data_IF_201215473262
#
_entry.id   IF_201215473262
#
_cell.length_a   1.000
_cell.length_b   1.000
_cell.length_c   1.000
_cell.angle_alpha   90.00
_cell.angle_beta   90.00
_cell.angle_gamma   90.00
#
_symmetry.space_group_name_H-M   'P 1'
#
loop_
_entity.id
_entity.type
_entity.pdbx_description
1 polymer ?
2 non-polymer ?
3 non-polymer ?
4 water ?
#
# COMPACT_ATOMS: atom_id res chain seq x y z
N UNK A 1 27.23 -26.50 -8.76
CA UNK A 1 27.05 -25.07 -9.18
C UNK A 1 25.97 -25.02 -10.24
N UNK A 2 24.99 -24.16 -10.02
CA UNK A 2 23.88 -24.03 -10.95
C UNK A 2 24.26 -23.22 -12.16
N UNK A 3 23.86 -23.61 -13.36
CA UNK A 3 24.16 -22.86 -14.57
C UNK A 3 23.38 -21.54 -14.55
N UNK A 4 24.11 -20.45 -14.79
CA UNK A 4 23.43 -19.14 -14.80
C UNK A 4 22.95 -18.88 -16.22
N UNK A 5 22.08 -17.88 -16.39
CA UNK A 5 21.57 -17.42 -17.67
C UNK A 5 20.81 -18.44 -18.49
N UNK A 6 20.10 -19.32 -17.79
CA UNK A 6 19.23 -20.30 -18.40
C UNK A 6 18.15 -20.60 -17.36
N UNK A 7 16.91 -20.68 -17.78
CA UNK A 7 15.85 -20.99 -16.83
C UNK A 7 15.74 -22.52 -16.64
N UNK A 8 15.75 -22.95 -15.40
CA UNK A 8 15.73 -24.38 -15.10
C UNK A 8 14.33 -24.90 -14.78
N UNK A 9 14.07 -26.17 -15.16
CA UNK A 9 12.77 -26.78 -14.84
C UNK A 9 12.84 -27.47 -13.51
N UNK A 10 12.61 -26.71 -12.43
CA UNK A 10 12.78 -27.16 -11.08
C UNK A 10 11.70 -26.56 -10.15
N UNK A 11 11.44 -27.31 -9.09
CA UNK A 11 10.65 -26.79 -7.98
C UNK A 11 11.45 -25.66 -7.33
N UNK A 12 10.83 -24.60 -6.79
CA UNK A 12 11.62 -23.52 -6.19
C UNK A 12 12.53 -23.92 -5.05
N UNK A 13 12.15 -24.87 -4.21
CA UNK A 13 12.99 -25.26 -3.07
C UNK A 13 14.21 -26.03 -3.56
N UNK A 14 14.02 -26.89 -4.56
CA UNK A 14 15.14 -27.64 -5.13
C UNK A 14 16.11 -26.64 -5.77
N UNK A 15 15.57 -25.70 -6.54
CA UNK A 15 16.36 -24.67 -7.19
C UNK A 15 17.15 -23.86 -6.16
N UNK A 16 16.43 -23.33 -5.15
CA UNK A 16 17.08 -22.50 -4.14
C UNK A 16 18.20 -23.24 -3.42
N UNK A 17 18.09 -24.52 -3.10
CA UNK A 17 19.14 -25.28 -2.45
C UNK A 17 20.38 -25.46 -3.34
N UNK A 18 20.27 -25.23 -4.63
CA UNK A 18 21.39 -25.26 -5.55
C UNK A 18 22.03 -23.89 -5.75
N UNK A 19 21.42 -22.82 -5.24
CA UNK A 19 21.98 -21.49 -5.37
C UNK A 19 22.99 -21.22 -4.26
N UNK A 20 24.13 -20.65 -4.64
CA UNK A 20 25.15 -20.33 -3.65
C UNK A 20 24.69 -19.23 -2.69
N UNK A 21 24.87 -19.41 -1.40
CA UNK A 21 24.53 -18.36 -0.44
C UNK A 21 25.33 -17.13 -0.74
N UNK A 22 24.73 -15.95 -0.53
CA UNK A 22 25.34 -14.66 -0.73
C UNK A 22 25.84 -14.35 -2.12
N UNK A 23 25.29 -14.96 -3.17
CA UNK A 23 25.72 -14.72 -4.52
C UNK A 23 24.85 -13.78 -5.33
N UNK A 24 23.66 -13.45 -4.78
CA UNK A 24 22.68 -12.69 -5.60
C UNK A 24 22.59 -11.23 -5.21
N UNK A 25 22.49 -10.34 -6.19
CA UNK A 25 22.43 -8.92 -5.93
C UNK A 25 20.96 -8.43 -5.87
N UNK A 26 20.08 -9.11 -6.62
CA UNK A 26 18.67 -8.60 -6.62
C UNK A 26 17.78 -9.81 -6.81
N UNK A 27 16.73 -9.93 -5.99
CA UNK A 27 15.80 -11.05 -6.24
C UNK A 27 14.45 -10.35 -6.57
N UNK A 28 13.80 -10.74 -7.65
CA UNK A 28 12.52 -10.13 -8.08
C UNK A 28 11.57 -11.32 -8.10
N UNK A 29 10.61 -11.43 -7.15
CA UNK A 29 9.82 -12.67 -7.06
C UNK A 29 8.33 -12.38 -7.22
N UNK A 30 7.69 -13.00 -8.18
CA UNK A 30 6.22 -12.89 -8.37
C UNK A 30 5.73 -14.31 -8.10
N UNK A 31 5.39 -14.61 -6.86
CA UNK A 31 5.01 -15.92 -6.41
C UNK A 31 3.51 -16.14 -6.37
N UNK A 32 3.10 -17.30 -5.90
CA UNK A 32 1.66 -17.52 -5.74
C UNK A 32 1.10 -16.40 -4.85
N UNK A 33 -0.13 -16.01 -5.16
CA UNK A 33 -0.84 -15.01 -4.35
C UNK A 33 -2.00 -15.65 -3.55
N UNK A 34 -2.22 -16.96 -3.66
CA UNK A 34 -3.35 -17.56 -2.92
C UNK A 34 -4.69 -17.03 -3.47
N UNK A 35 -4.79 -16.82 -4.78
CA UNK A 35 -6.04 -16.35 -5.37
C UNK A 35 -6.74 -17.47 -6.15
N UNK A 36 -6.23 -18.69 -6.04
CA UNK A 36 -6.77 -19.87 -6.69
C UNK A 36 -6.81 -19.76 -8.21
N UNK A 37 -5.83 -19.09 -8.83
CA UNK A 37 -5.81 -18.95 -10.29
C UNK A 37 -5.30 -20.20 -11.00
N UNK A 38 -4.77 -21.14 -10.24
CA UNK A 38 -4.25 -22.40 -10.74
C UNK A 38 -4.01 -23.35 -9.58
N UNK A 39 -3.61 -24.57 -9.87
CA UNK A 39 -3.33 -25.57 -8.83
C UNK A 39 -2.22 -25.11 -7.90
N UNK A 40 -1.19 -24.46 -8.48
CA UNK A 40 -0.08 -23.97 -7.67
C UNK A 40 -0.45 -22.74 -6.86
N UNK A 41 -1.62 -22.14 -7.09
CA UNK A 41 -2.05 -20.94 -6.40
C UNK A 41 -3.18 -21.25 -5.43
N UNK A 42 -3.43 -22.52 -5.20
CA UNK A 42 -4.51 -22.96 -4.32
C UNK A 42 -3.94 -23.62 -3.10
N UNK A 43 -4.33 -23.07 -1.95
CA UNK A 43 -3.85 -23.54 -0.65
C UNK A 43 -5.05 -23.94 0.21
N UNK A 44 -4.86 -24.82 1.17
CA UNK A 44 -5.97 -25.22 2.04
C UNK A 44 -6.41 -24.13 3.00
N UNK A 45 -5.50 -23.21 3.39
CA UNK A 45 -5.81 -22.16 4.32
C UNK A 45 -4.77 -21.02 4.22
N UNK A 46 -5.04 -19.91 4.90
CA UNK A 46 -4.11 -18.76 4.83
C UNK A 46 -2.80 -19.11 5.52
N UNK A 47 -2.86 -19.82 6.63
CA UNK A 47 -1.66 -20.28 7.32
C UNK A 47 -0.81 -21.19 6.43
N UNK A 48 -1.40 -22.13 5.68
CA UNK A 48 -0.58 -23.00 4.83
C UNK A 48 0.13 -22.13 3.78
N UNK A 49 -0.62 -21.16 3.23
CA UNK A 49 -0.06 -20.23 2.26
C UNK A 49 1.12 -19.49 2.87
N UNK A 50 0.99 -18.98 4.09
CA UNK A 50 2.05 -18.24 4.73
C UNK A 50 3.24 -19.14 5.04
N UNK A 51 2.98 -20.38 5.50
CA UNK A 51 4.09 -21.30 5.79
C UNK A 51 4.92 -21.59 4.54
N UNK A 52 4.29 -21.78 3.39
CA UNK A 52 4.95 -22.00 2.12
C UNK A 52 5.77 -20.75 1.78
N UNK A 53 5.12 -19.60 1.90
CA UNK A 53 5.76 -18.33 1.53
C UNK A 53 7.01 -18.05 2.32
N UNK A 54 6.92 -18.22 3.64
CA UNK A 54 8.00 -17.97 4.58
C UNK A 54 9.11 -18.99 4.32
N UNK A 55 8.77 -20.21 3.89
CA UNK A 55 9.83 -21.17 3.58
C UNK A 55 10.68 -20.74 2.37
N UNK A 56 10.07 -20.27 1.29
CA UNK A 56 10.85 -19.86 0.12
C UNK A 56 11.55 -18.55 0.46
N UNK A 57 10.89 -17.65 1.21
CA UNK A 57 11.52 -16.38 1.57
C UNK A 57 12.84 -16.62 2.33
N UNK A 58 12.81 -17.48 3.34
CA UNK A 58 14.03 -17.76 4.12
C UNK A 58 15.20 -18.14 3.24
N UNK A 59 14.95 -18.99 2.25
CA UNK A 59 16.02 -19.46 1.36
C UNK A 59 16.49 -18.31 0.47
N UNK A 60 15.55 -17.54 -0.11
CA UNK A 60 15.93 -16.38 -0.93
C UNK A 60 16.81 -15.43 -0.15
N UNK A 61 16.49 -15.13 1.12
CA UNK A 61 17.30 -14.23 1.92
C UNK A 61 18.74 -14.72 2.09
N UNK A 62 18.92 -16.02 2.27
CA UNK A 62 20.27 -16.59 2.34
C UNK A 62 21.06 -16.39 1.05
N UNK A 63 20.41 -16.26 -0.10
CA UNK A 63 21.05 -16.07 -1.38
C UNK A 63 21.54 -14.65 -1.64
N UNK A 64 20.89 -13.65 -1.02
CA UNK A 64 21.30 -12.29 -1.24
C UNK A 64 22.66 -12.00 -0.59
N UNK A 65 23.46 -11.19 -1.28
CA UNK A 65 24.74 -10.81 -0.68
C UNK A 65 24.41 -9.81 0.42
N UNK A 66 25.48 -9.30 1.06
CA UNK A 66 25.30 -8.46 2.23
C UNK A 66 24.53 -7.18 1.96
N UNK A 67 24.48 -6.60 0.79
CA UNK A 67 23.76 -5.39 0.47
C UNK A 67 22.64 -5.65 -0.57
N UNK A 68 22.23 -6.90 -0.71
CA UNK A 68 21.27 -7.22 -1.77
C UNK A 68 19.87 -6.64 -1.59
N UNK A 69 19.12 -6.59 -2.70
CA UNK A 69 17.76 -6.02 -2.71
C UNK A 69 16.75 -7.12 -3.06
N UNK A 70 15.52 -6.92 -2.59
CA UNK A 70 14.49 -7.94 -2.73
C UNK A 70 13.15 -7.26 -3.08
N UNK A 71 12.48 -7.79 -4.10
CA UNK A 71 11.15 -7.28 -4.45
C UNK A 71 10.18 -8.48 -4.46
N UNK A 72 9.06 -8.40 -3.73
CA UNK A 72 8.12 -9.52 -3.70
C UNK A 72 6.72 -8.94 -4.00
N UNK A 73 6.07 -9.50 -5.02
CA UNK A 73 4.73 -9.09 -5.40
C UNK A 73 3.70 -9.93 -4.61
N UNK A 74 2.57 -9.24 -4.31
CA UNK A 74 1.46 -10.07 -3.78
C UNK A 74 0.24 -9.17 -3.68
N UNK A 75 -0.87 -9.69 -3.14
CA UNK A 75 -1.99 -8.79 -2.87
C UNK A 75 -1.60 -7.93 -1.66
N UNK A 76 -2.19 -6.78 -1.50
CA UNK A 76 -1.94 -5.93 -0.34
C UNK A 76 -2.09 -6.70 0.95
N UNK A 77 -3.23 -7.48 1.06
CA UNK A 77 -3.45 -8.25 2.29
C UNK A 77 -2.32 -9.22 2.61
N UNK A 78 -1.86 -10.01 1.66
CA UNK A 78 -0.78 -10.96 1.90
C UNK A 78 0.55 -10.20 2.16
N UNK A 79 0.67 -9.05 1.51
CA UNK A 79 1.89 -8.25 1.78
C UNK A 79 1.95 -7.70 3.17
N UNK A 80 0.82 -7.48 3.86
CA UNK A 80 0.89 -7.04 5.26
C UNK A 80 1.62 -8.07 6.09
N UNK A 81 1.34 -9.36 5.94
CA UNK A 81 1.93 -10.47 6.64
C UNK A 81 3.39 -10.70 6.21
N UNK A 82 3.56 -10.59 4.89
CA UNK A 82 4.94 -10.78 4.38
C UNK A 82 5.84 -9.66 4.84
N UNK A 83 5.35 -8.42 4.87
CA UNK A 83 6.13 -7.28 5.32
C UNK A 83 6.62 -7.41 6.75
N UNK A 84 5.68 -7.77 7.65
CA UNK A 84 6.08 -8.00 9.04
C UNK A 84 7.03 -9.16 9.16
N UNK A 85 6.88 -10.23 8.37
CA UNK A 85 7.79 -11.37 8.40
C UNK A 85 9.20 -10.94 7.99
N UNK A 86 9.30 -10.17 6.92
CA UNK A 86 10.62 -9.69 6.48
C UNK A 86 11.30 -8.81 7.53
N UNK A 87 10.54 -7.95 8.22
CA UNK A 87 11.12 -7.13 9.29
C UNK A 87 11.65 -8.04 10.41
N UNK A 88 10.94 -9.11 10.70
CA UNK A 88 11.31 -10.04 11.77
C UNK A 88 12.59 -10.81 11.40
N UNK A 89 12.87 -10.96 10.11
CA UNK A 89 14.08 -11.61 9.64
C UNK A 89 15.26 -10.66 9.57
N UNK A 90 15.15 -9.39 9.95
CA UNK A 90 16.31 -8.49 9.89
C UNK A 90 16.44 -7.73 8.59
N UNK A 91 15.50 -7.89 7.65
CA UNK A 91 15.59 -7.13 6.40
C UNK A 91 15.13 -5.71 6.64
N UNK A 92 15.61 -4.78 5.84
CA UNK A 92 15.36 -3.37 5.95
C UNK A 92 14.31 -2.92 4.94
N UNK A 93 13.15 -2.51 5.51
CA UNK A 93 12.10 -2.01 4.61
C UNK A 93 12.49 -0.76 3.85
N UNK A 94 12.27 -0.70 2.53
CA UNK A 94 12.54 0.46 1.72
C UNK A 94 11.25 1.09 1.22
N UNK A 95 10.37 0.31 0.55
CA UNK A 95 9.14 0.90 0.05
C UNK A 95 7.99 -0.15 -0.03
N UNK A 96 6.79 0.38 0.14
CA UNK A 96 5.56 -0.43 -0.09
C UNK A 96 5.08 0.10 -1.44
N UNK A 97 5.43 -0.57 -2.54
CA UNK A 97 5.08 -0.11 -3.86
C UNK A 97 3.64 -0.57 -4.21
N UNK A 98 2.89 0.39 -4.69
CA UNK A 98 1.50 0.11 -5.11
C UNK A 98 1.39 0.11 -6.63
N UNK A 99 1.00 -1.02 -7.20
CA UNK A 99 0.78 -1.04 -8.64
C UNK A 99 -0.74 -0.75 -8.83
N UNK A 100 -1.02 0.44 -9.30
CA UNK A 100 -2.40 0.88 -9.55
C UNK A 100 -2.74 0.35 -10.94
N UNK A 101 -3.42 -0.80 -11.05
CA UNK A 101 -3.61 -1.33 -12.42
C UNK A 101 -4.52 -0.55 -13.33
N UNK A 102 -5.51 0.17 -12.81
CA UNK A 102 -6.48 0.93 -13.59
C UNK A 102 -7.04 0.10 -14.74
N UNK A 103 -7.25 -1.19 -14.54
CA UNK A 103 -7.72 -2.08 -15.59
C UNK A 103 -9.23 -1.89 -15.65
N UNK A 104 -9.97 -2.78 -16.30
CA UNK A 104 -11.42 -2.58 -16.33
C UNK A 104 -12.08 -3.41 -15.23
N UNK A 105 -11.30 -4.19 -14.50
CA UNK A 105 -11.73 -5.15 -13.51
C UNK A 105 -11.86 -4.73 -12.05
N UNK A 106 -12.11 -5.77 -11.24
CA UNK A 106 -12.24 -5.73 -9.81
C UNK A 106 -13.59 -5.41 -9.20
N UNK A 107 -14.57 -5.09 -10.03
CA UNK A 107 -15.89 -4.67 -9.60
C UNK A 107 -16.38 -5.45 -8.37
N UNK A 108 -17.00 -4.68 -7.46
CA UNK A 108 -17.51 -5.34 -6.24
C UNK A 108 -18.70 -4.59 -5.71
N UNK A 109 -19.63 -5.16 -4.93
CA UNK A 109 -20.68 -4.26 -4.42
C UNK A 109 -20.70 -4.33 -2.90
N UNK A 110 -19.84 -5.13 -2.30
CA UNK A 110 -19.79 -5.13 -0.83
C UNK A 110 -18.52 -4.41 -0.31
N UNK A 111 -17.71 -3.88 -1.23
CA UNK A 111 -16.46 -3.21 -0.84
C UNK A 111 -15.94 -2.49 -2.06
N UNK A 112 -14.88 -1.68 -1.90
CA UNK A 112 -14.35 -1.01 -3.08
C UNK A 112 -13.75 -2.06 -4.03
N UNK A 113 -13.79 -1.70 -5.35
CA UNK A 113 -13.33 -2.60 -6.37
C UNK A 113 -11.81 -2.87 -6.28
N UNK A 114 -11.48 -4.12 -6.52
CA UNK A 114 -10.09 -4.51 -6.35
C UNK A 114 -9.34 -4.52 -7.66
N UNK A 115 -8.06 -4.92 -7.52
CA UNK A 115 -7.15 -4.94 -8.65
C UNK A 115 -5.77 -4.38 -8.32
N UNK A 116 -5.60 -3.44 -7.38
CA UNK A 116 -4.18 -3.02 -7.16
C UNK A 116 -3.38 -4.23 -6.74
N UNK A 117 -2.06 -4.19 -6.91
CA UNK A 117 -1.17 -5.25 -6.39
C UNK A 117 -0.04 -4.51 -5.64
N UNK A 118 0.61 -5.21 -4.76
CA UNK A 118 1.67 -4.54 -3.99
C UNK A 118 3.02 -5.19 -4.37
N UNK A 119 4.05 -4.36 -4.27
CA UNK A 119 5.40 -4.94 -4.42
C UNK A 119 6.16 -4.51 -3.16
N UNK A 120 6.59 -5.43 -2.33
CA UNK A 120 7.38 -5.03 -1.17
C UNK A 120 8.84 -4.90 -1.65
N UNK A 121 9.48 -3.83 -1.18
CA UNK A 121 10.90 -3.60 -1.56
C UNK A 121 11.72 -3.46 -0.28
N UNK A 122 12.54 -4.47 -0.01
CA UNK A 122 13.41 -4.48 1.15
C UNK A 122 14.89 -4.68 0.67
N UNK A 123 15.79 -4.35 1.60
CA UNK A 123 17.22 -4.62 1.31
C UNK A 123 17.86 -5.25 2.56
N UNK A 124 19.01 -5.90 2.30
CA UNK A 124 19.73 -6.61 3.35
C UNK A 124 20.51 -5.64 4.25
N UNK A 125 20.85 -4.48 3.73
CA UNK A 125 21.58 -3.46 4.49
C UNK A 125 21.13 -2.09 4.05
N UNK A 126 21.74 -1.03 4.65
CA UNK A 126 21.47 0.34 4.22
C UNK A 126 22.40 0.82 3.12
N UNK A 127 23.27 -0.04 2.63
CA UNK A 127 24.23 0.25 1.57
C UNK A 127 23.86 -0.49 0.30
N UNK A 128 22.51 -0.63 0.08
CA UNK A 128 22.03 -1.23 -1.15
C UNK A 128 22.21 -0.31 -2.34
N UNK A 129 22.06 -0.86 -3.56
CA UNK A 129 22.16 -0.10 -4.79
C UNK A 129 20.85 0.61 -5.15
N UNK A 130 20.82 1.91 -5.32
CA UNK A 130 19.57 2.55 -5.71
C UNK A 130 19.91 3.56 -6.78
N UNK A 131 19.69 3.21 -8.05
CA UNK A 131 20.00 4.09 -9.17
C UNK A 131 18.85 5.01 -9.50
N UNK A 132 18.60 6.02 -8.64
CA UNK A 132 17.50 6.94 -8.84
C UNK A 132 17.46 7.66 -10.16
N UNK A 133 18.60 8.08 -10.74
CA UNK A 133 18.62 8.78 -11.99
C UNK A 133 18.25 7.91 -13.20
N UNK A 134 18.24 6.60 -13.06
CA UNK A 134 17.91 5.71 -14.16
C UNK A 134 16.43 5.37 -14.23
N UNK A 135 15.65 5.80 -13.26
CA UNK A 135 14.23 5.44 -13.22
C UNK A 135 13.35 6.66 -13.05
N UNK A 136 13.85 7.85 -13.44
CA UNK A 136 12.99 9.04 -13.35
C UNK A 136 11.79 8.92 -14.31
N UNK A 137 10.73 9.58 -13.90
CA UNK A 137 9.46 9.60 -14.69
C UNK A 137 9.14 11.00 -15.21
N UNK A 138 8.34 11.14 -16.28
CA UNK A 138 8.05 12.43 -16.89
C UNK A 138 7.47 13.44 -15.94
N UNK A 139 7.84 14.73 -16.10
CA UNK A 139 7.35 15.80 -15.27
C UNK A 139 5.84 16.02 -15.44
N UNK A 140 5.16 16.32 -14.35
CA UNK A 140 3.73 16.61 -14.41
C UNK A 140 3.49 18.06 -14.84
N UNK A 141 2.23 18.51 -14.71
CA UNK A 141 1.90 19.89 -15.03
C UNK A 141 2.32 20.76 -13.85
N UNK A 142 2.14 20.20 -12.66
CA UNK A 142 2.49 20.81 -11.40
C UNK A 142 3.98 20.87 -11.08
N UNK A 143 4.78 20.00 -11.72
CA UNK A 143 6.22 20.09 -11.47
C UNK A 143 6.73 21.36 -12.15
N UNK A 144 6.18 21.60 -13.31
CA UNK A 144 6.46 22.76 -14.15
C UNK A 144 6.10 24.05 -13.42
N UNK A 145 5.05 24.08 -12.60
CA UNK A 145 4.69 25.28 -11.83
C UNK A 145 5.80 25.55 -10.83
N UNK A 146 6.28 24.48 -10.17
CA UNK A 146 7.35 24.64 -9.20
C UNK A 146 8.62 25.11 -9.92
N UNK A 147 8.86 24.54 -11.10
CA UNK A 147 9.99 24.92 -11.93
C UNK A 147 9.91 26.44 -12.18
N UNK A 148 8.74 26.91 -12.56
CA UNK A 148 8.57 28.37 -12.72
C UNK A 148 8.87 29.15 -11.46
N UNK A 149 8.47 28.79 -10.24
CA UNK A 149 8.81 29.55 -9.05
C UNK A 149 10.29 29.60 -8.72
N UNK A 150 11.07 28.65 -9.24
CA UNK A 150 12.49 28.60 -8.93
C UNK A 150 13.35 29.11 -10.07
N UNK A 151 12.75 29.32 -11.24
CA UNK A 151 13.50 29.72 -12.42
C UNK A 151 14.35 30.98 -12.22
N UNK A 152 13.84 31.95 -11.48
CA UNK A 152 14.58 33.17 -11.20
C UNK A 152 15.59 33.07 -10.08
N UNK A 153 15.66 31.93 -9.39
CA UNK A 153 16.62 31.77 -8.31
C UNK A 153 17.88 31.22 -8.98
N UNK A 154 18.89 32.07 -9.08
CA UNK A 154 20.12 31.61 -9.73
C UNK A 154 20.93 30.73 -8.80
N UNK A 155 21.73 29.84 -9.37
CA UNK A 155 22.63 28.99 -8.60
C UNK A 155 24.05 29.17 -9.14
N UNK A 156 24.96 29.60 -8.27
CA UNK A 156 26.33 29.89 -8.70
C UNK A 156 26.34 31.02 -9.74
N UNK A 157 25.41 31.95 -9.65
CA UNK A 157 25.29 33.07 -10.55
C UNK A 157 24.55 32.85 -11.84
N UNK A 158 24.16 31.61 -12.16
CA UNK A 158 23.46 31.32 -13.40
C UNK A 158 22.14 30.56 -13.23
N UNK A 159 21.41 30.48 -14.34
CA UNK A 159 20.13 29.76 -14.35
C UNK A 159 20.34 28.28 -14.00
N UNK A 160 19.42 27.69 -13.24
CA UNK A 160 19.44 26.29 -12.87
C UNK A 160 18.41 25.55 -13.71
N UNK A 161 18.76 24.42 -14.34
CA UNK A 161 17.82 23.65 -15.15
C UNK A 161 17.56 22.30 -14.48
N UNK A 162 16.31 21.97 -14.20
CA UNK A 162 15.96 20.71 -13.57
C UNK A 162 16.32 19.53 -14.45
N UNK A 163 16.45 18.35 -13.87
CA UNK A 163 16.95 17.20 -14.65
C UNK A 163 16.10 16.99 -15.89
N UNK A 164 16.67 16.80 -17.05
CA UNK A 164 15.91 16.66 -18.28
C UNK A 164 15.25 15.31 -18.44
N UNK A 165 15.57 14.37 -17.55
CA UNK A 165 14.98 13.05 -17.66
C UNK A 165 13.73 12.89 -16.83
N UNK A 166 13.30 13.91 -16.11
CA UNK A 166 12.09 13.86 -15.32
C UNK A 166 12.33 13.88 -13.82
N UNK A 167 11.23 13.60 -13.10
CA UNK A 167 11.25 13.66 -11.65
C UNK A 167 11.58 12.32 -10.99
N UNK A 168 11.90 12.37 -9.70
CA UNK A 168 12.23 11.12 -9.01
C UNK A 168 10.98 10.25 -8.99
N UNK A 169 11.19 8.95 -9.23
CA UNK A 169 10.01 8.06 -9.21
C UNK A 169 9.45 7.89 -7.85
N UNK A 170 8.10 7.88 -7.73
CA UNK A 170 7.49 7.63 -6.43
C UNK A 170 7.05 6.16 -6.23
N UNK A 171 6.14 5.94 -5.28
CA UNK A 171 5.77 4.56 -4.91
C UNK A 171 4.44 4.07 -5.51
N UNK A 172 3.71 4.91 -6.19
CA UNK A 172 2.42 4.43 -6.77
C UNK A 172 2.64 4.41 -8.27
N UNK A 173 2.68 3.22 -8.84
CA UNK A 173 3.03 3.02 -10.24
C UNK A 173 1.84 2.66 -11.12
N UNK A 174 1.85 3.18 -12.34
CA UNK A 174 0.78 2.93 -13.31
C UNK A 174 1.53 2.69 -14.63
N UNK A 175 1.15 1.68 -15.39
CA UNK A 175 1.82 1.41 -16.67
C UNK A 175 0.86 1.40 -17.85
N UNK A 176 1.39 1.12 -19.03
CA UNK A 176 0.60 1.03 -20.26
C UNK A 176 -0.05 -0.34 -20.39
N UNK A 195 -1.28 -12.51 -18.13
CA UNK A 195 -0.72 -13.06 -16.91
C UNK A 195 0.63 -12.45 -16.54
N UNK A 196 1.54 -12.32 -17.49
CA UNK A 196 2.87 -11.80 -17.25
C UNK A 196 2.95 -10.36 -16.77
N UNK A 197 3.93 -10.03 -15.91
CA UNK A 197 4.06 -8.63 -15.48
C UNK A 197 4.55 -7.78 -16.65
N UNK A 198 4.20 -6.50 -16.71
CA UNK A 198 4.61 -5.62 -17.79
C UNK A 198 6.14 -5.50 -17.83
N UNK A 199 6.76 -5.61 -19.00
CA UNK A 199 8.20 -5.49 -19.05
C UNK A 199 8.69 -4.16 -18.49
N UNK A 200 8.03 -3.05 -18.76
CA UNK A 200 8.41 -1.74 -18.24
C UNK A 200 8.44 -1.68 -16.71
N UNK A 201 7.54 -2.43 -16.08
CA UNK A 201 7.53 -2.50 -14.62
C UNK A 201 8.76 -3.20 -14.09
N UNK A 202 9.08 -4.37 -14.70
CA UNK A 202 10.23 -5.15 -14.24
C UNK A 202 11.50 -4.38 -14.58
N UNK A 203 11.50 -3.69 -15.72
CA UNK A 203 12.65 -2.86 -16.11
C UNK A 203 12.94 -1.79 -15.04
N UNK A 204 11.85 -1.16 -14.53
CA UNK A 204 12.11 -0.12 -13.48
C UNK A 204 12.76 -0.74 -12.28
N UNK A 205 12.28 -1.94 -11.87
CA UNK A 205 12.87 -2.63 -10.73
C UNK A 205 14.36 -2.98 -10.97
N UNK A 206 14.62 -3.51 -12.15
CA UNK A 206 16.02 -3.95 -12.37
C UNK A 206 16.95 -2.74 -12.56
N UNK A 207 16.49 -1.71 -13.20
CA UNK A 207 17.35 -0.50 -13.37
C UNK A 207 17.58 0.15 -12.02
N UNK A 208 16.53 0.21 -11.15
CA UNK A 208 16.80 0.88 -9.89
C UNK A 208 17.69 0.10 -8.95
N UNK A 209 17.54 -1.23 -8.85
CA UNK A 209 18.12 -1.96 -7.76
C UNK A 209 19.18 -3.01 -8.11
N UNK A 210 19.77 -2.77 -9.26
CA UNK A 210 20.92 -3.60 -9.69
C UNK A 210 21.71 -2.73 -10.68
N UNK A 211 22.93 -3.19 -10.96
CA UNK A 211 23.82 -2.60 -11.96
C UNK A 211 24.18 -3.64 -13.02
N UNK A 212 24.66 -3.19 -14.18
CA UNK A 212 25.14 -4.10 -15.23
C UNK A 212 26.03 -5.16 -14.62
N UNK A 213 25.91 -6.40 -15.06
CA UNK A 213 26.64 -7.58 -14.64
C UNK A 213 26.26 -8.17 -13.31
N UNK A 214 25.35 -7.56 -12.53
CA UNK A 214 24.93 -8.17 -11.28
C UNK A 214 24.09 -9.42 -11.57
N UNK A 215 23.81 -10.22 -10.57
CA UNK A 215 23.03 -11.41 -10.74
C UNK A 215 21.61 -11.20 -10.16
N UNK A 216 20.62 -11.46 -10.98
CA UNK A 216 19.20 -11.30 -10.59
C UNK A 216 18.57 -12.68 -10.43
N UNK A 217 17.83 -12.94 -9.36
CA UNK A 217 17.23 -14.26 -9.17
C UNK A 217 15.71 -14.17 -9.27
N UNK A 218 15.11 -15.17 -9.89
CA UNK A 218 13.62 -15.25 -9.86
C UNK A 218 13.31 -16.75 -9.80
N UNK A 219 12.73 -17.23 -8.70
CA UNK A 219 12.41 -18.65 -8.55
C UNK A 219 11.00 -19.07 -8.95
N UNK A 220 10.22 -18.22 -9.60
CA UNK A 220 8.91 -18.52 -10.18
C UNK A 220 8.86 -17.78 -11.51
N UNK A 221 9.75 -18.13 -12.45
CA UNK A 221 9.91 -17.40 -13.69
C UNK A 221 8.68 -17.19 -14.55
N UNK A 222 7.76 -18.15 -14.63
CA UNK A 222 6.55 -17.95 -15.43
C UNK A 222 6.90 -17.83 -16.90
N UNK A 223 6.53 -16.72 -17.54
CA UNK A 223 6.84 -16.45 -18.92
C UNK A 223 8.29 -16.01 -19.10
N UNK A 224 9.04 -15.82 -18.01
CA UNK A 224 10.45 -15.48 -18.11
C UNK A 224 10.72 -13.99 -18.11
N UNK A 225 9.73 -13.17 -17.77
CA UNK A 225 9.90 -11.73 -17.81
C UNK A 225 11.15 -11.24 -17.08
N UNK A 226 11.46 -11.70 -15.90
CA UNK A 226 12.64 -11.28 -15.16
C UNK A 226 13.91 -11.59 -15.94
N UNK A 227 13.99 -12.83 -16.46
CA UNK A 227 15.19 -13.19 -17.23
C UNK A 227 15.34 -12.36 -18.49
N UNK A 228 14.25 -12.12 -19.20
CA UNK A 228 14.25 -11.42 -20.47
C UNK A 228 14.72 -9.98 -20.28
N UNK A 229 14.07 -9.35 -19.28
CA UNK A 229 14.44 -7.95 -19.02
C UNK A 229 15.86 -7.92 -18.44
N UNK A 230 16.28 -8.82 -17.57
CA UNK A 230 17.66 -8.80 -17.04
C UNK A 230 18.65 -8.86 -18.19
N UNK A 231 18.42 -9.81 -19.09
CA UNK A 231 19.31 -9.97 -20.25
C UNK A 231 19.36 -8.71 -21.12
N UNK A 232 18.23 -8.09 -21.44
CA UNK A 232 18.22 -6.86 -22.24
C UNK A 232 19.00 -5.74 -21.58
N UNK A 233 18.97 -5.65 -20.25
CA UNK A 233 19.70 -4.66 -19.48
C UNK A 233 21.11 -5.04 -19.09
N UNK A 234 21.63 -6.17 -19.63
CA UNK A 234 22.99 -6.54 -19.31
C UNK A 234 23.22 -7.06 -17.92
N UNK A 235 22.18 -7.65 -17.26
CA UNK A 235 22.38 -8.30 -15.98
C UNK A 235 22.42 -9.82 -16.24
N UNK A 236 23.02 -10.55 -15.33
CA UNK A 236 22.98 -12.01 -15.39
C UNK A 236 21.73 -12.44 -14.62
N UNK A 237 21.21 -13.65 -14.88
CA UNK A 237 20.06 -14.09 -14.08
C UNK A 237 20.21 -15.55 -13.71
N UNK A 238 19.45 -15.99 -12.71
CA UNK A 238 19.35 -17.38 -12.31
C UNK A 238 17.87 -17.60 -11.97
N UNK A 239 17.29 -18.73 -12.36
CA UNK A 239 15.87 -18.86 -12.08
C UNK A 239 15.30 -20.19 -12.53
N UNK A 240 14.02 -20.38 -12.25
CA UNK A 240 13.42 -21.67 -12.55
C UNK A 240 11.91 -21.52 -12.64
N UNK A 241 11.28 -22.56 -13.16
CA UNK A 241 9.83 -22.65 -13.10
C UNK A 241 9.55 -24.18 -13.11
N UNK A 242 8.54 -24.63 -12.39
CA UNK A 242 8.21 -26.06 -12.39
C UNK A 242 7.59 -26.51 -13.70
N UNK A 243 7.08 -25.58 -14.50
CA UNK A 243 6.37 -25.88 -15.73
C UNK A 243 7.30 -25.99 -16.92
N UNK A 244 7.40 -27.23 -17.45
CA UNK A 244 8.24 -27.51 -18.60
C UNK A 244 7.92 -26.66 -19.82
N UNK A 245 6.66 -26.50 -20.17
CA UNK A 245 6.25 -25.70 -21.31
C UNK A 245 6.68 -24.25 -21.16
N UNK A 246 6.46 -23.69 -19.96
CA UNK A 246 6.87 -22.30 -19.73
C UNK A 246 8.38 -22.14 -19.86
N UNK A 247 9.12 -23.07 -19.24
CA UNK A 247 10.59 -23.02 -19.27
C UNK A 247 11.12 -23.12 -20.68
N UNK A 248 10.59 -24.10 -21.45
CA UNK A 248 11.08 -24.25 -22.82
C UNK A 248 10.77 -23.03 -23.67
N UNK A 249 9.58 -22.48 -23.53
CA UNK A 249 9.13 -21.31 -24.27
C UNK A 249 9.93 -20.08 -23.88
N UNK A 250 10.21 -19.92 -22.57
CA UNK A 250 11.01 -18.75 -22.16
C UNK A 250 12.46 -18.87 -22.60
N UNK A 251 13.04 -20.08 -22.51
CA UNK A 251 14.43 -20.28 -22.93
C UNK A 251 14.58 -20.04 -24.43
N UNK A 252 13.54 -20.36 -25.19
CA UNK A 252 13.52 -20.11 -26.62
C UNK A 252 13.52 -18.60 -26.86
N UNK A 253 12.62 -17.88 -26.20
CA UNK A 253 12.59 -16.42 -26.34
C UNK A 253 13.94 -15.83 -25.98
N UNK A 254 14.56 -16.22 -24.88
CA UNK A 254 15.88 -15.74 -24.48
C UNK A 254 16.96 -15.94 -25.54
N UNK A 255 16.88 -17.04 -26.27
CA UNK A 255 17.90 -17.33 -27.28
C UNK A 255 17.75 -16.66 -28.63
N UNK A 256 16.70 -15.90 -28.92
CA UNK A 256 16.68 -15.17 -30.19
C UNK A 256 16.28 -13.72 -29.96
N UNK B 1 -22.03 11.65 32.20
CA UNK B 1 -22.65 11.42 30.86
C UNK B 1 -21.87 12.09 29.75
N UNK B 2 -21.76 11.37 28.64
CA UNK B 2 -20.99 11.87 27.49
C UNK B 2 -21.90 12.43 26.41
N UNK B 3 -21.73 13.71 26.10
CA UNK B 3 -22.58 14.40 25.13
C UNK B 3 -22.30 13.92 23.69
N UNK B 4 -23.37 13.59 23.01
CA UNK B 4 -23.24 13.14 21.59
C UNK B 4 -23.30 14.39 20.73
N UNK B 5 -22.66 14.36 19.56
CA UNK B 5 -22.59 15.54 18.70
C UNK B 5 -21.82 16.69 19.28
N UNK B 6 -20.74 16.40 20.00
CA UNK B 6 -19.82 17.40 20.50
C UNK B 6 -18.41 16.80 20.49
N UNK B 7 -17.37 17.59 20.25
CA UNK B 7 -16.03 17.05 20.37
C UNK B 7 -15.57 17.32 21.82
N UNK B 8 -15.05 16.29 22.49
CA UNK B 8 -14.60 16.49 23.87
C UNK B 8 -13.10 16.66 23.99
N UNK B 9 -12.69 17.51 24.95
CA UNK B 9 -11.26 17.66 25.24
C UNK B 9 -10.89 16.59 26.25
N UNK B 10 -10.45 15.43 25.77
CA UNK B 10 -10.21 14.27 26.61
C UNK B 10 -9.07 13.46 25.98
N UNK B 11 -8.40 12.66 26.80
CA UNK B 11 -7.45 11.67 26.28
C UNK B 11 -8.28 10.59 25.58
N UNK B 12 -7.80 10.03 24.47
CA UNK B 12 -8.58 8.99 23.79
C UNK B 12 -8.95 7.81 24.67
N UNK B 13 -8.10 7.34 25.57
CA UNK B 13 -8.45 6.17 26.37
C UNK B 13 -9.58 6.48 27.35
N UNK B 14 -9.51 7.64 28.02
CA UNK B 14 -10.61 7.99 28.93
C UNK B 14 -11.90 8.22 28.11
N UNK B 15 -11.79 8.92 26.99
CA UNK B 15 -12.98 9.16 26.14
C UNK B 15 -13.62 7.87 25.71
N UNK B 16 -12.83 6.95 25.14
CA UNK B 16 -13.44 5.70 24.67
C UNK B 16 -14.14 4.93 25.79
N UNK B 17 -13.57 4.92 27.01
CA UNK B 17 -14.26 4.19 28.07
C UNK B 17 -15.60 4.81 28.41
N UNK B 18 -15.89 6.06 28.08
CA UNK B 18 -17.19 6.65 28.35
C UNK B 18 -18.20 6.34 27.24
N UNK B 19 -17.71 5.93 26.06
CA UNK B 19 -18.63 5.66 24.95
C UNK B 19 -19.28 4.31 25.15
N UNK B 20 -20.62 4.25 24.98
CA UNK B 20 -21.28 2.97 25.22
C UNK B 20 -20.88 1.88 24.25
N UNK B 21 -20.69 0.65 24.73
CA UNK B 21 -20.31 -0.43 23.83
C UNK B 21 -21.43 -0.72 22.83
N UNK B 22 -21.00 -1.09 21.60
CA UNK B 22 -21.93 -1.44 20.51
C UNK B 22 -22.81 -0.32 20.08
N UNK B 23 -22.43 0.95 20.23
CA UNK B 23 -23.27 2.06 19.86
C UNK B 23 -22.91 2.70 18.53
N UNK B 24 -21.75 2.30 17.98
CA UNK B 24 -21.25 3.03 16.81
C UNK B 24 -21.32 2.21 15.52
N UNK B 25 -21.75 2.89 14.46
CA UNK B 25 -21.88 2.24 13.17
C UNK B 25 -20.57 2.40 12.33
N UNK B 26 -19.92 3.52 12.51
CA UNK B 26 -18.71 3.71 11.68
C UNK B 26 -17.65 4.44 12.49
N UNK B 27 -16.40 3.92 12.49
CA UNK B 27 -15.35 4.66 13.16
C UNK B 27 -14.32 5.05 12.08
N UNK B 28 -13.97 6.31 12.01
CA UNK B 28 -13.01 6.83 11.00
C UNK B 28 -11.89 7.44 11.83
N UNK B 29 -10.75 6.75 11.88
CA UNK B 29 -9.69 7.15 12.83
C UNK B 29 -8.40 7.51 12.12
N UNK B 30 -7.94 8.75 12.30
CA UNK B 30 -6.63 9.20 11.76
C UNK B 30 -5.76 9.43 13.00
N UNK B 31 -5.01 8.43 13.43
CA UNK B 31 -4.25 8.46 14.66
C UNK B 31 -2.82 8.89 14.45
N UNK B 32 -2.04 8.81 15.52
CA UNK B 32 -0.59 9.05 15.34
C UNK B 32 -0.06 8.04 14.34
N UNK B 33 0.88 8.47 13.51
CA UNK B 33 1.56 7.63 12.56
C UNK B 33 2.99 7.29 12.99
N UNK B 34 3.46 7.81 14.12
CA UNK B 34 4.86 7.57 14.54
C UNK B 34 5.80 8.23 13.53
N UNK B 35 5.49 9.43 13.05
CA UNK B 35 6.37 10.09 12.10
C UNK B 35 7.05 11.30 12.77
N UNK B 36 6.94 11.35 14.10
CA UNK B 36 7.50 12.43 14.90
C UNK B 36 7.10 13.82 14.46
N UNK B 37 5.82 14.03 14.09
CA UNK B 37 5.41 15.36 13.66
C UNK B 37 5.01 16.26 14.81
N UNK B 38 5.00 15.73 16.02
CA UNK B 38 4.66 16.44 17.24
C UNK B 38 4.96 15.53 18.43
N UNK B 39 4.81 16.00 19.67
CA UNK B 39 5.12 15.12 20.81
C UNK B 39 4.24 13.88 20.83
N UNK B 40 2.95 14.02 20.54
CA UNK B 40 2.05 12.86 20.49
C UNK B 40 2.36 11.88 19.36
N UNK B 41 3.13 12.26 18.37
CA UNK B 41 3.48 11.40 17.24
C UNK B 41 4.88 10.81 17.35
N UNK B 42 5.53 11.00 18.49
CA UNK B 42 6.88 10.49 18.72
C UNK B 42 6.86 9.41 19.80
N UNK B 43 7.26 8.22 19.40
CA UNK B 43 7.35 7.06 20.27
C UNK B 43 8.80 6.60 20.39
N UNK B 44 9.18 5.96 21.50
CA UNK B 44 10.57 5.55 21.68
C UNK B 44 10.99 4.38 20.81
N UNK B 45 10.05 3.55 20.37
CA UNK B 45 10.30 2.42 19.53
C UNK B 45 9.03 2.10 18.72
N UNK B 46 9.22 1.29 17.69
CA UNK B 46 8.05 0.82 16.89
C UNK B 46 7.15 0.00 17.80
N UNK B 47 7.71 -0.87 18.64
CA UNK B 47 6.96 -1.70 19.55
C UNK B 47 6.10 -0.88 20.50
N UNK B 48 6.63 0.27 20.96
CA UNK B 48 5.84 1.13 21.84
C UNK B 48 4.68 1.77 21.05
N UNK B 49 4.98 2.17 19.83
CA UNK B 49 3.93 2.73 18.95
C UNK B 49 2.84 1.66 18.73
N UNK B 50 3.21 0.44 18.46
CA UNK B 50 2.19 -0.61 18.21
C UNK B 50 1.41 -0.92 19.48
N UNK B 51 2.09 -0.94 20.65
CA UNK B 51 1.35 -1.20 21.89
C UNK B 51 0.28 -0.15 22.14
N UNK B 52 0.58 1.12 21.95
CA UNK B 52 -0.32 2.24 22.08
C UNK B 52 -1.49 2.05 21.07
N UNK B 53 -1.10 1.79 19.83
CA UNK B 53 -2.12 1.66 18.77
C UNK B 53 -3.08 0.54 19.07
N UNK B 54 -2.62 -0.66 19.40
CA UNK B 54 -3.48 -1.78 19.72
C UNK B 54 -4.38 -1.45 20.92
N UNK B 55 -3.89 -0.66 21.87
CA UNK B 55 -4.69 -0.30 23.04
C UNK B 55 -5.94 0.52 22.63
N UNK B 56 -5.76 1.53 21.80
CA UNK B 56 -6.94 2.31 21.38
C UNK B 56 -7.78 1.47 20.39
N UNK B 57 -7.16 0.64 19.56
CA UNK B 57 -7.95 -0.21 18.65
C UNK B 57 -8.88 -1.11 19.45
N UNK B 58 -8.34 -1.74 20.52
CA UNK B 58 -9.21 -2.68 21.26
C UNK B 58 -10.47 -2.00 21.76
N UNK B 59 -10.33 -0.79 22.25
CA UNK B 59 -11.51 -0.08 22.77
C UNK B 59 -12.43 0.30 21.61
N UNK B 60 -11.91 0.82 20.52
CA UNK B 60 -12.75 1.19 19.35
C UNK B 60 -13.55 -0.01 18.90
N UNK B 61 -12.94 -1.20 18.84
CA UNK B 61 -13.65 -2.37 18.36
C UNK B 61 -14.87 -2.66 19.25
N UNK B 62 -14.74 -2.43 20.55
CA UNK B 62 -15.85 -2.64 21.47
C UNK B 62 -16.99 -1.68 21.23
N UNK B 63 -16.75 -0.49 20.69
CA UNK B 63 -17.76 0.50 20.43
C UNK B 63 -18.56 0.19 19.18
N UNK B 64 -17.97 -0.55 18.23
CA UNK B 64 -18.77 -0.84 17.03
C UNK B 64 -19.90 -1.82 17.32
N UNK B 65 -21.03 -1.58 16.63
CA UNK B 65 -22.14 -2.52 16.70
C UNK B 65 -21.79 -3.76 15.92
N UNK B 66 -22.61 -4.83 15.97
CA UNK B 66 -22.31 -6.09 15.35
C UNK B 66 -21.96 -6.06 13.86
N UNK B 67 -22.42 -5.05 13.13
CA UNK B 67 -22.08 -4.96 11.71
C UNK B 67 -21.31 -3.71 11.36
N UNK B 68 -20.69 -3.09 12.36
CA UNK B 68 -20.02 -1.79 12.16
C UNK B 68 -18.74 -1.87 11.29
N UNK B 69 -18.39 -0.71 10.78
CA UNK B 69 -17.23 -0.59 9.88
C UNK B 69 -16.20 0.31 10.57
N UNK B 70 -14.95 0.11 10.11
CA UNK B 70 -13.78 0.78 10.67
C UNK B 70 -12.78 1.18 9.59
N UNK B 71 -12.33 2.43 9.63
CA UNK B 71 -11.31 2.89 8.69
C UNK B 71 -10.17 3.43 9.58
N UNK B 72 -8.94 3.00 9.32
CA UNK B 72 -7.81 3.51 10.11
C UNK B 72 -6.74 3.98 9.11
N UNK B 73 -6.33 5.24 9.24
CA UNK B 73 -5.25 5.73 8.37
C UNK B 73 -3.87 5.49 9.01
N UNK B 74 -2.89 5.24 8.13
CA UNK B 74 -1.52 5.21 8.70
C UNK B 74 -0.57 5.11 7.50
N UNK B 75 0.72 4.99 7.83
CA UNK B 75 1.65 4.77 6.70
C UNK B 75 1.47 3.34 6.26
N UNK B 76 1.77 2.98 5.02
CA UNK B 76 1.68 1.58 4.60
C UNK B 76 2.38 0.63 5.52
N UNK B 77 3.67 0.99 5.91
CA UNK B 77 4.40 0.11 6.80
C UNK B 77 3.64 -0.15 8.10
N UNK B 78 3.13 0.86 8.74
CA UNK B 78 2.44 0.62 10.04
C UNK B 78 1.10 -0.10 9.76
N UNK B 79 0.47 0.19 8.61
CA UNK B 79 -0.76 -0.59 8.35
C UNK B 79 -0.51 -2.05 8.14
N UNK B 80 0.70 -2.52 7.70
CA UNK B 80 0.95 -3.94 7.61
C UNK B 80 0.73 -4.58 8.97
N UNK B 81 1.28 -3.92 10.01
CA UNK B 81 1.13 -4.49 11.36
C UNK B 81 -0.30 -4.35 11.89
N UNK B 82 -0.90 -3.22 11.62
CA UNK B 82 -2.29 -2.99 12.11
C UNK B 82 -3.23 -3.98 11.44
N UNK B 83 -3.03 -4.21 10.14
CA UNK B 83 -3.90 -5.13 9.39
C UNK B 83 -3.89 -6.50 10.02
N UNK B 84 -2.66 -7.03 10.28
CA UNK B 84 -2.57 -8.35 10.88
C UNK B 84 -3.18 -8.35 12.28
N UNK B 85 -3.01 -7.28 13.03
CA UNK B 85 -3.62 -7.23 14.37
C UNK B 85 -5.15 -7.29 14.28
N UNK B 86 -5.71 -6.51 13.35
CA UNK B 86 -7.18 -6.55 13.20
C UNK B 86 -7.69 -7.92 12.81
N UNK B 87 -6.99 -8.63 11.92
CA UNK B 87 -7.34 -9.98 11.55
C UNK B 87 -7.33 -10.87 12.81
N UNK B 88 -6.31 -10.73 13.66
CA UNK B 88 -6.24 -11.57 14.87
C UNK B 88 -7.33 -11.26 15.86
N UNK B 89 -7.95 -10.08 15.82
CA UNK B 89 -9.05 -9.68 16.67
C UNK B 89 -10.38 -10.16 16.08
N UNK B 90 -10.40 -10.76 14.90
CA UNK B 90 -11.66 -11.27 14.39
C UNK B 90 -12.38 -10.32 13.45
N UNK B 91 -11.77 -9.18 13.17
CA UNK B 91 -12.35 -8.22 12.20
C UNK B 91 -12.19 -8.77 10.80
N UNK B 92 -13.08 -8.40 9.90
CA UNK B 92 -13.10 -8.84 8.51
C UNK B 92 -12.50 -7.80 7.59
N UNK B 93 -11.41 -8.20 6.91
CA UNK B 93 -10.79 -7.23 6.00
C UNK B 93 -11.68 -7.00 4.78
N UNK B 94 -11.82 -5.72 4.41
CA UNK B 94 -12.58 -5.37 3.20
C UNK B 94 -11.62 -4.79 2.17
N UNK B 95 -10.86 -3.72 2.51
CA UNK B 95 -9.95 -3.19 1.49
C UNK B 95 -8.70 -2.55 2.12
N UNK B 96 -7.63 -2.56 1.33
CA UNK B 96 -6.39 -1.83 1.67
C UNK B 96 -6.42 -0.60 0.77
N UNK B 97 -6.92 0.55 1.25
CA UNK B 97 -7.15 1.70 0.39
C UNK B 97 -5.82 2.49 0.28
N UNK B 98 -5.49 2.80 -0.95
CA UNK B 98 -4.20 3.54 -1.16
C UNK B 98 -4.56 4.96 -1.50
N UNK B 99 -4.11 5.91 -0.69
CA UNK B 99 -4.34 7.31 -1.03
C UNK B 99 -3.07 7.80 -1.77
N UNK B 100 -3.15 7.96 -3.06
CA UNK B 100 -2.00 8.35 -3.92
C UNK B 100 -1.96 9.87 -3.86
N UNK B 101 -1.17 10.50 -3.00
CA UNK B 101 -1.37 11.96 -2.87
C UNK B 101 -1.03 12.77 -4.10
N UNK B 102 -0.25 12.24 -5.04
CA UNK B 102 0.17 12.92 -6.25
C UNK B 102 0.85 14.23 -5.82
N UNK B 103 1.61 14.09 -4.75
CA UNK B 103 2.36 15.12 -4.09
C UNK B 103 3.67 15.30 -4.86
N UNK B 104 3.82 16.48 -5.46
CA UNK B 104 5.07 16.72 -6.19
C UNK B 104 6.06 17.23 -5.15
N UNK B 105 6.77 16.35 -4.44
CA UNK B 105 7.70 16.82 -3.42
C UNK B 105 8.82 15.82 -3.15
N UNK B 106 9.19 15.04 -4.16
CA UNK B 106 10.16 13.99 -4.04
C UNK B 106 11.62 14.40 -3.90
N UNK B 107 12.35 13.78 -2.98
CA UNK B 107 13.75 14.12 -2.79
C UNK B 107 14.53 12.89 -2.29
N UNK B 108 13.88 11.74 -2.19
CA UNK B 108 14.58 10.56 -1.72
C UNK B 108 15.58 10.07 -2.79
N UNK B 109 16.78 9.76 -2.35
CA UNK B 109 17.73 9.25 -3.36
C UNK B 109 18.19 7.87 -2.95
N UNK B 110 17.62 7.31 -1.87
CA UNK B 110 17.98 5.96 -1.47
C UNK B 110 16.80 4.98 -1.63
N UNK B 111 15.70 5.48 -2.13
CA UNK B 111 14.52 4.57 -2.28
C UNK B 111 13.51 5.38 -3.05
N UNK B 112 12.37 4.79 -3.45
CA UNK B 112 11.37 5.56 -4.16
C UNK B 112 10.76 6.65 -3.26
N UNK B 113 10.37 7.77 -3.87
CA UNK B 113 9.84 8.92 -3.11
C UNK B 113 8.53 8.55 -2.38
N UNK B 114 8.34 9.05 -1.19
CA UNK B 114 7.20 8.68 -0.35
C UNK B 114 6.09 9.72 -0.41
N UNK B 115 5.00 9.44 0.35
CA UNK B 115 3.84 10.35 0.29
C UNK B 115 2.54 9.53 0.33
N UNK B 116 2.51 8.37 -0.33
CA UNK B 116 1.25 7.57 -0.24
C UNK B 116 0.89 7.39 1.23
N UNK B 117 -0.45 7.25 1.46
CA UNK B 117 -0.95 6.94 2.79
C UNK B 117 -1.92 5.75 2.60
N UNK B 118 -2.09 4.97 3.66
CA UNK B 118 -3.00 3.81 3.50
C UNK B 118 -4.18 4.04 4.44
N UNK B 119 -5.33 3.49 3.99
CA UNK B 119 -6.49 3.51 4.88
C UNK B 119 -6.95 2.06 4.95
N UNK B 120 -6.89 1.42 6.09
CA UNK B 120 -7.37 0.03 6.25
C UNK B 120 -8.90 0.11 6.49
N UNK B 121 -9.64 -0.73 5.73
CA UNK B 121 -11.11 -0.71 5.87
C UNK B 121 -11.49 -2.14 6.25
N UNK B 122 -12.02 -2.29 7.48
CA UNK B 122 -12.44 -3.56 8.01
C UNK B 122 -13.90 -3.45 8.52
N UNK B 123 -14.58 -4.59 8.64
CA UNK B 123 -15.93 -4.59 9.23
C UNK B 123 -16.04 -5.65 10.34
N UNK B 124 -17.04 -5.50 11.21
CA UNK B 124 -17.26 -6.45 12.30
C UNK B 124 -17.92 -7.75 11.82
N UNK B 125 -18.61 -7.69 10.70
CA UNK B 125 -19.25 -8.85 10.11
C UNK B 125 -19.30 -8.69 8.58
N UNK B 126 -19.88 -9.73 7.94
CA UNK B 126 -20.06 -9.67 6.49
C UNK B 126 -21.34 -8.94 6.11
N UNK B 127 -22.11 -8.45 7.08
CA UNK B 127 -23.36 -7.74 6.87
C UNK B 127 -23.26 -6.27 7.12
N UNK B 128 -22.05 -5.70 6.83
CA UNK B 128 -21.86 -4.26 6.98
C UNK B 128 -22.61 -3.46 5.92
N UNK B 129 -22.71 -2.18 6.15
CA UNK B 129 -23.32 -1.24 5.19
C UNK B 129 -22.32 -0.89 4.08
N UNK B 130 -22.70 -1.04 2.82
CA UNK B 130 -21.72 -0.56 1.79
C UNK B 130 -22.61 0.04 0.69
N UNK B 131 -22.69 1.36 0.71
CA UNK B 131 -23.56 2.06 -0.27
C UNK B 131 -22.76 2.35 -1.55
N UNK B 132 -22.50 1.33 -2.33
CA UNK B 132 -21.71 1.45 -3.56
C UNK B 132 -22.27 2.42 -4.57
N UNK B 133 -23.61 2.64 -4.56
CA UNK B 133 -24.17 3.59 -5.51
C UNK B 133 -24.03 5.02 -5.06
N UNK B 134 -23.55 5.27 -3.83
CA UNK B 134 -23.41 6.64 -3.40
C UNK B 134 -21.99 7.19 -3.62
N UNK B 135 -21.09 6.33 -4.10
CA UNK B 135 -19.69 6.77 -4.21
C UNK B 135 -19.07 6.40 -5.54
N UNK B 136 -19.94 6.30 -6.56
CA UNK B 136 -19.42 6.11 -7.94
C UNK B 136 -18.56 7.28 -8.38
N UNK B 137 -17.64 6.96 -9.29
CA UNK B 137 -16.69 7.99 -9.75
C UNK B 137 -16.68 8.04 -11.29
N UNK B 138 -16.15 9.12 -11.84
CA UNK B 138 -16.02 9.24 -13.28
C UNK B 138 -15.11 8.19 -13.90
N UNK B 139 -15.37 7.86 -15.17
CA UNK B 139 -14.55 6.92 -15.92
C UNK B 139 -13.19 7.57 -16.22
N UNK B 152 -17.48 3.52 -28.53
CA UNK B 152 -17.57 3.92 -27.12
C UNK B 152 -16.33 3.45 -26.36
N UNK B 153 -16.52 2.83 -25.20
CA UNK B 153 -15.41 2.29 -24.43
C UNK B 153 -15.15 0.82 -24.79
N UNK B 154 -13.87 0.48 -25.00
CA UNK B 154 -13.52 -0.90 -25.31
C UNK B 154 -13.43 -1.72 -24.02
N UNK B 155 -14.07 -2.88 -24.03
CA UNK B 155 -14.06 -3.75 -22.86
C UNK B 155 -14.45 -5.15 -23.30
N UNK B 156 -13.50 -6.08 -23.24
CA UNK B 156 -13.70 -7.46 -23.63
C UNK B 156 -13.94 -7.62 -25.13
N UNK B 157 -13.36 -6.77 -25.97
CA UNK B 157 -13.56 -6.84 -27.40
C UNK B 157 -14.78 -6.07 -27.89
N UNK B 158 -15.63 -5.63 -26.96
CA UNK B 158 -16.83 -4.88 -27.31
C UNK B 158 -16.68 -3.40 -26.99
N UNK B 159 -17.63 -2.61 -27.50
CA UNK B 159 -17.67 -1.16 -27.30
C UNK B 159 -18.98 -0.87 -26.52
N UNK B 160 -18.82 -0.08 -25.46
CA UNK B 160 -19.85 0.18 -24.49
C UNK B 160 -19.97 1.66 -24.16
N UNK B 161 -21.16 2.08 -23.74
CA UNK B 161 -21.31 3.44 -23.24
C UNK B 161 -21.13 3.32 -21.70
N UNK B 162 -20.53 4.30 -21.10
CA UNK B 162 -20.32 4.30 -19.65
C UNK B 162 -21.64 4.30 -18.90
N UNK B 163 -21.66 3.73 -17.70
CA UNK B 163 -22.83 3.94 -16.81
C UNK B 163 -22.89 5.43 -16.65
N UNK B 164 -24.05 6.11 -16.85
CA UNK B 164 -24.19 7.51 -16.68
C UNK B 164 -24.04 8.00 -15.25
N UNK B 165 -24.12 7.07 -14.28
CA UNK B 165 -23.93 7.41 -12.87
C UNK B 165 -22.44 7.28 -12.50
N UNK B 166 -21.62 6.78 -13.44
CA UNK B 166 -20.18 6.69 -13.05
C UNK B 166 -19.84 5.24 -12.76
N UNK B 167 -18.55 4.94 -12.54
CA UNK B 167 -18.16 3.55 -12.35
C UNK B 167 -17.99 3.23 -10.85
N UNK B 168 -18.00 1.96 -10.51
CA UNK B 168 -17.83 1.64 -9.07
C UNK B 168 -16.45 2.13 -8.62
N UNK B 169 -16.43 2.71 -7.42
CA UNK B 169 -15.17 3.24 -6.90
C UNK B 169 -14.21 2.12 -6.57
N UNK B 170 -12.90 2.32 -6.93
CA UNK B 170 -11.92 1.30 -6.57
C UNK B 170 -11.11 1.70 -5.32
N UNK B 171 -9.93 1.09 -5.17
CA UNK B 171 -9.21 1.25 -3.90
C UNK B 171 -8.01 2.21 -3.99
N UNK B 172 -7.65 2.67 -5.17
CA UNK B 172 -6.54 3.67 -5.21
C UNK B 172 -7.16 5.03 -5.42
N UNK B 173 -7.08 5.92 -4.44
CA UNK B 173 -7.81 7.18 -4.47
C UNK B 173 -6.90 8.41 -4.72
N UNK B 174 -7.40 9.34 -5.48
CA UNK B 174 -6.66 10.57 -5.79
C UNK B 174 -7.57 11.72 -5.36
N UNK B 175 -7.09 12.47 -4.38
CA UNK B 175 -7.72 13.61 -3.76
C UNK B 175 -6.61 14.63 -3.44
N UNK B 176 -6.72 15.85 -3.91
CA UNK B 176 -5.68 16.82 -3.60
C UNK B 176 -5.64 17.08 -2.10
N UNK B 177 -4.94 18.13 -1.69
CA UNK B 177 -4.82 18.47 -0.28
C UNK B 177 -6.02 19.24 0.25
N UNK B 194 -0.55 19.43 12.35
CA UNK B 194 -1.28 18.45 11.58
C UNK B 194 -1.79 18.96 10.23
N UNK B 195 -1.95 18.02 9.31
CA UNK B 195 -2.55 18.33 8.02
C UNK B 195 -3.93 17.67 7.99
N UNK B 196 -4.98 18.47 8.12
CA UNK B 196 -6.34 17.95 8.08
C UNK B 196 -6.59 17.12 6.84
N UNK B 197 -7.33 16.02 6.97
CA UNK B 197 -7.64 15.18 5.81
C UNK B 197 -8.60 15.92 4.89
N UNK B 198 -8.58 15.67 3.60
CA UNK B 198 -9.46 16.30 2.62
C UNK B 198 -10.92 16.01 2.91
N UNK B 199 -11.78 17.03 2.92
CA UNK B 199 -13.19 16.78 3.22
C UNK B 199 -13.83 15.81 2.22
N UNK B 200 -13.48 15.86 0.93
CA UNK B 200 -14.04 14.94 -0.03
C UNK B 200 -13.69 13.48 0.24
N UNK B 201 -12.49 13.26 0.77
CA UNK B 201 -12.06 11.89 1.08
C UNK B 201 -12.87 11.32 2.22
N UNK B 202 -13.02 12.17 3.26
CA UNK B 202 -13.80 11.73 4.44
C UNK B 202 -15.25 11.55 4.00
N UNK B 203 -15.73 12.41 3.10
CA UNK B 203 -17.14 12.23 2.63
C UNK B 203 -17.38 10.92 1.93
N UNK B 204 -16.40 10.47 1.10
CA UNK B 204 -16.49 9.18 0.42
C UNK B 204 -16.62 8.05 1.44
N UNK B 205 -15.82 8.10 2.51
CA UNK B 205 -15.87 7.08 3.55
C UNK B 205 -17.25 7.11 4.26
N UNK B 206 -17.66 8.34 4.61
CA UNK B 206 -18.93 8.33 5.44
C UNK B 206 -20.10 7.97 4.54
N UNK B 207 -20.13 8.38 3.27
CA UNK B 207 -21.26 7.94 2.41
C UNK B 207 -21.25 6.46 2.15
N UNK B 208 -20.06 5.87 1.95
CA UNK B 208 -20.00 4.45 1.63
C UNK B 208 -20.43 3.55 2.77
N UNK B 209 -19.95 3.90 3.98
CA UNK B 209 -20.00 2.96 5.09
C UNK B 209 -20.87 3.38 6.25
N UNK B 210 -21.78 4.29 5.95
CA UNK B 210 -22.79 4.64 6.97
C UNK B 210 -24.04 5.15 6.25
N UNK B 211 -25.11 5.26 7.03
CA UNK B 211 -26.38 5.84 6.53
C UNK B 211 -26.76 7.05 7.35
N UNK B 212 -27.70 7.86 6.87
CA UNK B 212 -28.18 9.02 7.59
C UNK B 212 -28.55 8.59 9.00
N UNK B 213 -28.27 9.40 9.98
CA UNK B 213 -28.58 9.17 11.37
C UNK B 213 -27.71 8.13 12.08
N UNK B 214 -26.85 7.39 11.39
CA UNK B 214 -25.91 6.50 12.10
C UNK B 214 -24.93 7.34 12.90
N UNK B 215 -24.19 6.67 13.82
CA UNK B 215 -23.25 7.38 14.65
C UNK B 215 -21.80 7.09 14.18
N UNK B 216 -21.08 8.15 13.98
CA UNK B 216 -19.70 8.07 13.53
C UNK B 216 -18.76 8.46 14.68
N UNK B 217 -17.76 7.63 14.89
CA UNK B 217 -16.80 7.95 15.95
C UNK B 217 -15.41 8.31 15.42
N UNK B 218 -14.77 9.28 16.05
CA UNK B 218 -13.35 9.56 15.77
C UNK B 218 -12.73 10.02 17.10
N UNK B 219 -11.77 9.26 17.61
CA UNK B 219 -11.14 9.57 18.91
C UNK B 219 -9.85 10.35 18.75
N UNK B 220 -9.52 10.84 17.55
CA UNK B 220 -8.36 11.72 17.34
C UNK B 220 -8.77 12.81 16.36
N UNK B 221 -9.77 13.60 16.81
CA UNK B 221 -10.48 14.56 15.97
C UNK B 221 -9.60 15.60 15.28
N UNK B 222 -8.54 16.08 15.92
CA UNK B 222 -7.70 17.12 15.28
C UNK B 222 -8.49 18.37 14.93
N UNK B 223 -8.53 18.78 13.66
CA UNK B 223 -9.31 19.94 13.28
C UNK B 223 -10.81 19.69 13.28
N UNK B 224 -11.28 18.46 13.41
CA UNK B 224 -12.69 18.15 13.47
C UNK B 224 -13.29 17.68 12.17
N UNK B 225 -12.46 17.37 11.17
CA UNK B 225 -12.98 17.02 9.85
C UNK B 225 -14.05 15.93 9.88
N UNK B 226 -13.82 14.86 10.61
CA UNK B 226 -14.81 13.77 10.65
C UNK B 226 -16.15 14.28 11.17
N UNK B 227 -16.10 15.03 12.28
CA UNK B 227 -17.38 15.54 12.81
C UNK B 227 -18.09 16.45 11.83
N UNK B 228 -17.34 17.37 11.21
CA UNK B 228 -17.93 18.36 10.31
C UNK B 228 -18.60 17.71 9.12
N UNK B 229 -17.91 16.73 8.52
CA UNK B 229 -18.49 16.08 7.32
C UNK B 229 -19.65 15.22 7.75
N UNK B 230 -19.50 14.52 8.92
CA UNK B 230 -20.60 13.69 9.38
C UNK B 230 -21.85 14.59 9.58
N UNK B 231 -21.65 15.73 10.21
CA UNK B 231 -22.79 16.62 10.48
C UNK B 231 -23.41 17.12 9.19
N UNK B 232 -22.60 17.47 8.21
CA UNK B 232 -23.09 17.95 6.91
C UNK B 232 -23.84 16.86 6.18
N UNK B 233 -23.49 15.59 6.41
CA UNK B 233 -24.15 14.46 5.80
C UNK B 233 -25.34 13.92 6.58
N UNK B 234 -25.72 14.54 7.72
CA UNK B 234 -26.87 14.01 8.44
C UNK B 234 -26.57 12.77 9.25
N UNK B 235 -25.27 12.63 9.63
CA UNK B 235 -24.94 11.55 10.55
C UNK B 235 -24.68 12.20 11.92
N UNK B 236 -24.84 11.42 12.96
CA UNK B 236 -24.47 11.83 14.32
C UNK B 236 -22.96 11.56 14.46
N UNK B 237 -22.32 12.24 15.41
CA UNK B 237 -20.88 11.94 15.61
C UNK B 237 -20.55 12.05 17.09
N UNK B 238 -19.39 11.52 17.43
CA UNK B 238 -18.88 11.73 18.80
C UNK B 238 -17.36 11.59 18.65
N UNK B 239 -16.62 12.38 19.41
CA UNK B 239 -15.18 12.26 19.31
C UNK B 239 -14.47 13.13 20.33
N UNK B 240 -13.15 13.11 20.20
CA UNK B 240 -12.34 13.83 21.18
C UNK B 240 -10.99 14.17 20.58
N UNK B 241 -10.31 15.05 21.31
CA UNK B 241 -8.92 15.39 20.99
C UNK B 241 -8.32 15.92 22.29
N UNK B 242 -7.07 15.60 22.63
CA UNK B 242 -6.53 16.08 23.90
C UNK B 242 -6.21 17.57 23.86
N UNK B 243 -6.00 18.14 22.68
CA UNK B 243 -5.68 19.53 22.47
C UNK B 243 -6.87 20.47 22.65
N UNK B 244 -6.84 21.31 23.69
CA UNK B 244 -7.91 22.24 23.96
C UNK B 244 -8.17 23.22 22.81
N UNK B 245 -7.13 23.73 22.18
CA UNK B 245 -7.32 24.67 21.08
C UNK B 245 -8.04 24.00 19.92
N UNK B 246 -7.66 22.76 19.59
CA UNK B 246 -8.33 22.09 18.47
C UNK B 246 -9.81 21.86 18.79
N UNK B 247 -10.14 21.33 19.96
CA UNK B 247 -11.52 21.09 20.33
C UNK B 247 -12.39 22.35 20.27
N UNK B 248 -11.95 23.43 20.94
CA UNK B 248 -12.73 24.67 20.91
C UNK B 248 -12.98 25.16 19.50
N UNK B 249 -11.93 25.25 18.69
CA UNK B 249 -12.13 25.73 17.32
C UNK B 249 -13.04 24.79 16.55
N UNK B 250 -12.84 23.47 16.67
CA UNK B 250 -13.73 22.54 15.97
C UNK B 250 -15.17 22.70 16.44
N UNK B 251 -15.38 22.80 17.75
CA UNK B 251 -16.73 22.99 18.30
C UNK B 251 -17.31 24.31 17.82
N UNK B 252 -16.46 25.33 17.66
CA UNK B 252 -16.88 26.60 17.09
C UNK B 252 -17.44 26.37 15.69
N UNK B 253 -16.65 25.77 14.81
CA UNK B 253 -17.08 25.47 13.44
C UNK B 253 -18.34 24.61 13.39
N UNK B 254 -18.46 23.58 14.25
CA UNK B 254 -19.65 22.75 14.26
C UNK B 254 -20.90 23.55 14.63
N UNK B 255 -20.79 24.40 15.65
CA UNK B 255 -21.91 25.19 16.12
C UNK B 255 -22.40 26.16 15.04
N UNK B 256 -21.48 26.75 14.28
CA UNK B 256 -21.84 27.65 13.21
C UNK B 256 -22.57 26.93 12.08
#
# INVERSE_FOLDING_TARGET
MLEINKIHQMNCFDFLDQVENKSVQLAVIDPPYNLSKADWDSFDSHNEFLAFTYRWIDKVLDKLDKDGSLYIFNTPFNCAFICQYLVSKGMIFQNWITWDKRDGMGSAKRRFSTGQETILFFSKSKNHTFNYDEVRVPYESTDRIKHASEKGILKNGKRWFPNPNGRLCGEVWHFSSQRHKEKVNGKTVKLTHITPKPRDLIERIIRASSNPNDLVLDCFMGSGTTAIVAKKLGRNFIGCDMNAEYVNQANFVLNQLEIN
MLEINKIHQMNCFDFLDQVENKSVQLAVIDPPYNLSKADWDSFDSHNEFLAFTYRWIDKVLDKLDKDGSLYIFNTPFNCAFICQYLVSKGMIFQNWITWDKRDGMGSAKRRFSTGQETILFFSKSKNHTFNYDEVRVPYESTDRIKHASEKGILKNGKRWFPNPNGRLCGEVWHFSSQRHKEKVNGKTVKLTHITPKPRDLIERIIRASSNPNDLVLDCFMGSGTTAIVAKKLGRNFIGCDMNAEYVNQANFVLNQLEIN
#
